data_IF_425999004468
#
_entry.id   IF_425999004468
#
_cell.length_a   1.000
_cell.length_b   1.000
_cell.length_c   1.000
_cell.angle_alpha   90.00
_cell.angle_beta   90.00
_cell.angle_gamma   90.00
#
_symmetry.space_group_name_H-M   'P 1'
#
loop_
_entity.id
_entity.type
_entity.pdbx_description
1 polymer ?
#
# COMPACT_ATOMS: atom_id res chain seq x y z
N UNK A 1 -8.23 -1.29 -7.89
CA UNK A 1 -8.26 -2.95 -7.19
C UNK A 1 -6.96 -2.91 -6.43
N UNK A 2 -7.12 -3.22 -4.65
CA UNK A 2 -5.69 -3.52 -3.94
C UNK A 2 -5.32 -4.54 -3.62
N UNK A 3 -4.11 -4.75 -3.90
CA UNK A 3 -3.40 -6.03 -3.03
C UNK A 3 -2.18 -5.96 -2.54
N UNK A 4 -1.74 -6.29 -1.70
CA UNK A 4 -0.68 -6.45 -1.00
C UNK A 4 1.03 -7.33 -1.23
N UNK A 5 2.08 -6.84 -0.94
CA UNK A 5 3.04 -7.95 -1.23
C UNK A 5 3.44 -8.49 0.75
N UNK A 6 3.71 -9.59 0.88
CA UNK A 6 3.72 -10.20 2.17
C UNK A 6 5.66 -10.53 2.28
N UNK A 7 5.50 -10.99 3.72
CA UNK A 7 6.78 -10.95 4.38
C UNK A 7 8.31 -11.51 3.21
N UNK A 8 8.00 -12.17 2.30
CA UNK A 8 9.09 -12.56 1.57
C UNK A 8 9.80 -11.38 1.05
N UNK A 9 9.59 -10.44 0.51
CA UNK A 9 10.17 -9.18 0.55
C UNK A 9 11.01 -8.45 1.23
N UNK A 10 10.42 -8.90 2.74
CA UNK A 10 10.92 -8.07 3.60
C UNK A 10 12.80 -7.83 3.51
N UNK A 11 13.34 -6.60 3.61
CA UNK A 11 14.64 -6.22 3.54
C UNK A 11 15.28 -6.22 2.01
N UNK A 12 14.33 -6.23 1.05
CA UNK A 12 14.23 -5.92 -0.49
C UNK A 12 14.43 -4.02 -0.24
N UNK A 13 15.28 -3.62 -1.55
CA UNK A 13 15.03 -2.53 -1.61
C UNK A 13 14.08 -1.99 -2.48
N UNK A 14 12.89 -1.60 -1.76
CA UNK A 14 12.24 -0.60 -2.64
C UNK A 14 12.70 0.57 -3.99
N UNK A 15 12.06 1.17 -4.72
CA UNK A 15 11.80 1.85 -5.78
C UNK A 15 12.40 3.67 -5.28
N UNK A 16 12.09 3.98 -3.48
CA UNK A 16 12.85 4.37 -3.27
C UNK A 16 13.91 4.91 -2.29
N UNK A 17 14.70 3.29 -2.60
CA UNK A 17 16.01 3.03 -2.02
C UNK A 17 15.53 2.35 -0.78
N UNK A 18 14.40 2.93 0.00
CA UNK A 18 14.25 1.96 1.48
C UNK A 18 14.38 0.61 1.36
N UNK A 19 14.29 -0.06 2.67
CA UNK A 19 14.16 -1.46 2.79
C UNK A 19 12.97 -1.46 3.30
N UNK A 20 12.20 -2.59 2.57
CA UNK A 20 10.97 -2.80 2.46
C UNK A 20 10.75 -3.74 4.30
N UNK A 21 9.59 -3.33 5.15
CA UNK A 21 9.20 -3.56 6.25
C UNK A 21 8.15 -3.85 6.32
N UNK A 22 7.59 -5.70 6.31
CA UNK A 22 5.74 -5.54 6.37
C UNK A 22 5.41 -4.82 7.52
N UNK A 23 5.65 -4.34 8.52
CA UNK A 23 5.20 -3.91 9.24
C UNK A 23 4.67 -2.26 9.50
N UNK A 24 5.72 -1.84 8.62
CA UNK A 24 5.34 0.09 7.94
C UNK A 24 4.08 -0.46 7.45
N UNK A 25 3.83 1.53 7.29
CA UNK A 25 2.58 1.29 6.70
C UNK A 25 2.80 2.45 5.21
N UNK A 26 3.67 1.28 4.43
CA UNK A 26 3.79 1.35 2.98
C UNK A 26 3.21 0.95 2.09
N UNK A 27 3.07 1.70 0.38
CA UNK A 27 2.35 1.15 -0.31
C UNK A 27 3.55 1.22 -1.73
N UNK A 28 3.14 0.32 -2.63
CA UNK A 28 3.77 0.32 -4.13
C UNK A 28 2.41 1.18 -4.83
N UNK A 29 2.81 2.48 -5.52
CA UNK A 29 1.64 3.10 -6.72
C UNK A 29 2.41 3.28 -8.23
N UNK A 30 1.73 3.22 -9.10
CA UNK A 30 2.29 2.60 -10.26
C UNK A 30 2.80 4.49 -11.00
N UNK A 31 2.33 5.28 -10.02
CA UNK A 31 2.65 6.98 -10.51
C UNK A 31 3.26 8.28 -9.57
N UNK A 32 2.23 7.89 -8.31
CA UNK A 32 2.46 9.00 -7.20
C UNK A 32 3.88 8.84 -7.19
N UNK A 33 4.08 10.63 -6.70
CA UNK A 33 5.63 10.42 -6.10
C UNK A 33 5.91 9.81 -4.99
N UNK A 34 7.45 9.77 -4.70
CA UNK A 34 7.77 9.22 -3.50
C UNK A 34 7.23 9.64 -2.42
N UNK A 35 6.65 9.22 -1.37
CA UNK A 35 6.68 10.34 -0.11
C UNK A 35 5.66 10.20 0.13
N UNK A 36 4.24 10.51 -0.95
CA UNK A 36 3.37 10.99 -1.37
C UNK A 36 2.58 10.10 0.07
N UNK A 37 1.45 10.53 0.66
CA UNK A 37 0.49 10.31 1.60
C UNK A 37 -0.71 9.62 1.38
N UNK A 38 -1.48 8.92 1.08
CA UNK A 38 -2.62 8.09 0.50
C UNK A 38 -4.09 7.95 1.85
N UNK A 39 -4.51 8.22 2.05
CA UNK A 39 -5.96 7.36 2.53
C UNK A 39 -6.28 6.28 1.34
N UNK A 40 -6.09 5.21 1.60
CA UNK A 40 -6.69 3.74 1.69
C UNK A 40 -8.03 3.65 2.63
N UNK A 41 -9.27 3.67 1.78
CA UNK A 41 -10.25 3.01 2.69
C UNK A 41 -10.76 1.99 1.87
N UNK A 42 -11.73 0.94 2.38
CA UNK A 42 -12.48 0.02 1.89
C UNK A 42 -13.90 0.11 2.09
N UNK A 43 -14.85 0.64 1.01
CA UNK A 43 -15.99 1.05 1.35
C UNK A 43 -16.81 -0.05 2.13
N UNK A 44 -16.84 -1.52 1.57
CA UNK A 44 -17.75 -2.26 2.05
C UNK A 44 -17.04 -2.73 3.72
N UNK A 45 -16.26 -2.30 4.15
CA UNK A 45 -15.82 -3.34 5.69
C UNK A 45 -15.61 -1.44 6.81
N UNK A 46 -15.42 -0.70 5.91
CA UNK A 46 -15.77 0.63 6.87
C UNK A 46 -14.53 0.65 7.55
N UNK A 47 -13.45 0.24 6.68
CA UNK A 47 -11.86 0.54 7.25
C UNK A 47 -10.66 1.85 6.32
N UNK A 48 -10.66 2.28 7.02
CA UNK A 48 -9.31 3.14 6.29
C UNK A 48 -7.55 3.14 6.83
N UNK A 49 -6.98 3.49 6.02
CA UNK A 49 -4.99 3.57 7.02
C UNK A 49 -5.03 4.31 5.57
N UNK A 50 -3.69 5.03 6.18
CA UNK A 50 -2.94 5.89 5.93
C UNK A 50 -2.03 5.21 5.60
N UNK A 51 -1.36 5.40 4.07
CA UNK A 51 -0.10 4.68 4.10
C UNK A 51 0.85 6.07 2.93
N UNK A 52 2.01 5.71 3.11
CA UNK A 52 2.89 6.39 2.39
C UNK A 52 3.51 5.35 1.08
N UNK A 53 3.90 6.24 -0.10
CA UNK A 53 4.62 5.52 -1.06
C UNK A 53 5.59 5.45 -1.17
N UNK A 54 6.31 4.06 -1.13
CA UNK A 54 7.89 3.97 -1.05
C UNK A 54 8.04 3.35 -2.20
N UNK A 55 7.44 2.55 -2.80
CA UNK A 55 7.77 1.71 -4.04
C UNK A 55 6.72 1.63 -5.39
N UNK A 56 7.25 1.41 -6.63
CA UNK A 56 6.33 1.51 -7.51
C UNK A 56 6.05 0.15 -8.15
N UNK A 57 4.53 0.18 -9.00
CA UNK A 57 4.12 -0.62 -8.97
C UNK A 57 2.25 -0.63 -8.39
N UNK A 58 2.14 -1.63 -8.71
CA UNK A 58 1.50 -2.75 -9.06
C UNK A 58 1.57 -2.47 -10.55
N UNK A 59 1.45 -3.23 -11.24
CA UNK A 59 0.71 -3.92 -12.78
C UNK A 59 -0.55 -4.65 -12.75
N UNK A 60 -0.76 -4.97 -13.67
CA UNK A 60 -2.15 -5.51 -14.42
C UNK A 60 -3.15 -4.79 -13.77
N UNK A 61 -3.67 -3.48 -13.82
CA UNK A 61 -4.44 -3.32 -13.45
C UNK A 61 -5.28 -2.57 -11.54
N UNK A 62 -4.24 -3.14 -11.12
CA UNK A 62 -4.42 -3.03 -9.89
C UNK A 62 -3.94 -1.53 -9.14
N UNK A 63 -4.37 -0.87 -8.83
CA UNK A 63 -4.09 1.04 -8.43
C UNK A 63 -3.08 0.82 -7.07
N UNK A 64 -3.02 -0.18 -6.74
CA UNK A 64 -2.08 0.00 -4.94
C UNK A 64 -1.79 -1.39 -4.66
N UNK A 65 -0.39 -1.73 -4.29
CA UNK A 65 0.04 -2.93 -3.36
C UNK A 65 0.60 -2.37 -2.01
N UNK A 66 -0.13 -3.02 -0.76
CA UNK A 66 -0.30 -2.12 0.54
C UNK A 66 1.31 -3.13 0.87
N UNK A 67 1.79 -3.16 1.92
CA UNK A 67 2.26 -3.61 2.73
C UNK A 67 1.31 -4.73 3.75
N UNK A 68 2.08 -5.71 4.44
CA UNK A 68 0.92 -6.38 4.72
C UNK A 68 0.41 -5.87 6.53
N UNK A 69 0.93 -4.93 7.54
CA UNK A 69 0.07 -4.12 8.28
C UNK A 69 -0.91 -3.29 7.88
N UNK A 70 -0.96 -2.43 6.44
CA UNK A 70 -1.92 -1.99 5.20
C UNK A 70 -2.64 -2.63 5.46
N UNK A 71 -2.43 -3.80 4.95
CA UNK A 71 -3.73 -4.68 4.62
C UNK A 71 -4.28 -5.38 5.28
N UNK A 72 -3.46 -5.35 6.91
CA UNK A 72 -4.29 -6.65 7.80
C UNK A 72 -5.05 -5.24 8.28
N UNK A 73 -5.07 -3.89 8.77
CA UNK A 73 -6.27 -2.76 9.10
C UNK A 73 -7.19 -2.78 8.05
N UNK A 74 -7.28 -3.41 6.75
CA UNK A 74 -8.00 -3.37 5.76
C UNK A 74 -8.82 -4.59 5.75
N UNK A 75 -8.38 -5.58 6.05
CA UNK A 75 -8.82 -6.66 5.83
C UNK A 75 -8.46 -7.46 5.03
N UNK A 76 -7.65 -7.00 4.50
CA UNK A 76 -7.52 -7.91 2.80
C UNK A 76 -6.16 -9.41 2.82
N UNK A 77 -5.15 -9.45 4.12
CA UNK A 77 -4.74 -10.73 4.24
C UNK A 77 -5.02 -12.29 3.80
N UNK A 78 -6.34 -12.60 4.31
CA UNK A 78 -7.82 -13.66 4.10
C UNK A 78 -7.61 -13.47 2.89
N UNK A 79 -8.22 -11.87 2.04
CA UNK A 79 -8.95 -11.99 0.76
C UNK A 79 -7.87 -11.90 -0.45
N UNK A 80 -6.89 -11.81 -0.15
CA UNK A 80 -5.76 -11.64 -0.89
C UNK A 80 -5.78 -10.15 -1.68
N UNK A 81 -6.87 -9.95 -2.36
CA UNK A 81 -7.47 -8.77 -2.86
C UNK A 81 -8.67 -7.81 -2.48
N UNK A 82 -8.82 -6.70 -2.66
CA UNK A 82 -10.20 -6.02 -2.75
C UNK A 82 -10.05 -4.85 -3.27
N UNK A 83 -11.52 -4.45 -3.29
CA UNK A 83 -12.38 -3.03 -3.68
C UNK A 83 -11.56 -1.89 -3.05
N UNK A 84 -10.94 -0.62 -3.27
CA UNK A 84 -10.64 0.22 -2.13
C UNK A 84 -10.91 1.56 -2.73
N UNK A 85 -11.17 2.99 -2.88
CA UNK A 85 -10.83 4.18 -2.48
C UNK A 85 -9.13 4.81 -2.05
N UNK A 86 -8.83 5.20 -3.43
CA UNK A 86 -7.58 5.87 -2.84
C UNK A 86 -7.77 7.43 -2.59
N UNK A 87 -6.78 8.53 -1.21
CA UNK A 87 -7.48 9.66 -1.83
C UNK A 87 -6.10 10.30 -1.08
N UNK A 88 -5.26 11.20 -1.69
CA UNK A 88 -4.35 11.86 -1.48
C UNK A 88 -4.04 12.51 -0.47
N UNK A 89 -3.46 12.77 0.62
CA UNK A 89 -3.55 13.98 1.93
C UNK A 89 -2.81 14.07 1.92
N UNK A 90 -1.53 14.28 1.70
CA UNK A 90 -0.06 15.06 1.68
C UNK A 90 1.14 14.24 1.26
N UNK A 91 2.28 14.73 2.03
CA UNK A 91 3.45 14.19 1.56
C UNK A 91 3.96 13.92 2.95
N UNK A 92 4.51 13.16 3.11
CA UNK A 92 5.87 12.90 4.31
C UNK A 92 6.75 14.10 4.00
N UNK A 93 7.22 14.49 5.11
CA UNK A 93 8.29 15.56 5.23
C UNK A 93 9.98 14.72 5.21
#
# INVERSE_FOLDING_TARGET
>A
MASWYGAKYRGRKTASGERFDPSDLTAAHPVLPMGTLVEVSRPERRGAVVVRVNDRGPGGGRIVDLSEAAARRLGLVNEGTGLVSLRVIGFAE
#
